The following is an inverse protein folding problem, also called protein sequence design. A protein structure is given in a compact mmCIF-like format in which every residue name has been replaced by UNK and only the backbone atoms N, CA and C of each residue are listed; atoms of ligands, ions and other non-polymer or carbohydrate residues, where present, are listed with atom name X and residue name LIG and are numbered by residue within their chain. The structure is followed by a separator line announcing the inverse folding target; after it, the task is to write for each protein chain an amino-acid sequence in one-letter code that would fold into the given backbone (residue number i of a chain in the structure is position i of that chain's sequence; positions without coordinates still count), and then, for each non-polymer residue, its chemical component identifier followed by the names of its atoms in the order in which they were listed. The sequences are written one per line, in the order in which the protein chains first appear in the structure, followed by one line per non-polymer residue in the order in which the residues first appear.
data_IF_249119805373
#
_entry.id   IF_249119805373
#
_cell.length_a   1.000
_cell.length_b   1.000
_cell.length_c   1.000
_cell.angle_alpha   90.00
_cell.angle_beta   90.00
_cell.angle_gamma   90.00
#
_symmetry.space_group_name_H-M   'P 1'
#
loop_
_entity.id
_entity.type
_entity.pdbx_description
1 polymer ?
#
# COMPACT_ATOMS: atom_id res chain seq x y z
N UNK A 1 5.73 7.53 27.71
CA UNK A 1 4.84 6.76 26.97
C UNK A 1 6.19 6.26 26.29
N UNK A 2 7.03 5.41 26.32
CA UNK A 2 7.38 4.81 25.01
C UNK A 2 7.59 4.46 23.91
N UNK A 3 8.33 5.29 23.06
CA UNK A 3 7.80 5.21 21.89
C UNK A 3 8.10 3.73 21.46
N UNK A 4 7.17 2.73 20.75
CA UNK A 4 6.52 1.90 19.95
C UNK A 4 7.77 1.36 18.61
N UNK A 5 8.58 2.61 18.06
CA UNK A 5 8.82 2.56 16.36
C UNK A 5 9.93 2.39 16.94
N UNK A 6 11.51 2.00 16.39
CA UNK A 6 12.43 1.86 16.16
C UNK A 6 13.05 3.21 15.66
N UNK A 7 12.01 4.00 14.87
CA UNK A 7 12.67 4.46 14.26
C UNK A 7 11.75 5.42 13.46
N UNK A 8 11.02 6.79 14.01
CA UNK A 8 9.92 7.32 13.90
C UNK A 8 8.89 7.14 12.49
N UNK A 9 7.90 6.75 12.09
CA UNK A 9 7.33 6.54 10.81
C UNK A 9 7.22 8.34 9.75
N UNK A 10 7.65 8.42 8.92
CA UNK A 10 7.31 9.19 8.15
C UNK A 10 5.64 9.92 7.58
N UNK A 11 4.88 9.30 7.68
CA UNK A 11 3.90 9.36 7.90
C UNK A 11 3.08 9.31 9.27
N UNK A 12 3.50 9.86 9.77
CA UNK A 12 3.39 10.11 11.84
C UNK A 12 2.19 11.23 11.64
N UNK A 13 2.66 12.33 10.51
CA UNK A 13 1.95 13.70 10.82
C UNK A 13 0.87 13.47 9.82
N UNK A 14 0.58 12.53 9.14
CA UNK A 14 -0.82 12.51 8.19
C UNK A 14 -2.09 11.76 8.84
N UNK A 15 -2.74 12.57 9.24
CA UNK A 15 -4.55 11.97 9.82
C UNK A 15 -5.04 11.19 9.60
N UNK A 16 -5.12 10.98 7.74
CA UNK A 16 -5.32 10.00 7.53
C UNK A 16 -4.86 8.50 7.59
N UNK A 17 -3.62 8.36 7.98
CA UNK A 17 -3.01 7.10 8.25
C UNK A 17 -2.81 7.08 9.73
N UNK A 18 -3.06 7.96 10.14
CA UNK A 18 -2.56 8.26 12.04
C UNK A 18 -3.35 6.94 12.39
N UNK A 19 -4.32 6.20 12.34
CA UNK A 19 -4.67 4.69 13.14
C UNK A 19 -4.50 3.63 12.59
N UNK A 20 -3.69 3.96 11.21
CA UNK A 20 -3.26 2.28 10.83
C UNK A 20 -1.84 2.18 11.17
N UNK A 21 -1.33 3.64 11.09
CA UNK A 21 0.37 3.61 11.12
C UNK A 21 0.42 2.11 12.33
N UNK A 22 -0.07 1.66 13.58
CA UNK A 22 0.86 0.70 14.36
C UNK A 22 0.41 -0.29 13.94
N UNK A 23 0.17 -0.53 12.68
CA UNK A 23 -0.79 -1.63 12.01
C UNK A 23 0.77 -2.44 11.09
N UNK A 24 1.35 -1.53 10.60
CA UNK A 24 2.51 -1.18 9.66
C UNK A 24 3.66 -1.17 10.26
N UNK A 25 3.44 -1.82 11.89
CA UNK A 25 4.88 -1.94 12.59
C UNK A 25 5.01 -3.31 12.69
N UNK A 26 6.59 -3.73 12.35
CA UNK A 26 6.96 -4.72 13.03
C UNK A 26 6.88 -4.89 14.31
N UNK A 27 6.07 -5.97 15.29
CA UNK A 27 5.51 -6.65 16.75
C UNK A 27 7.31 -6.75 17.41
N UNK A 28 8.18 -6.87 16.69
CA UNK A 28 9.38 -7.97 16.45
C UNK A 28 10.67 -6.83 16.96
N UNK A 29 10.69 -6.21 15.84
CA UNK A 29 12.14 -5.04 15.66
C UNK A 29 11.74 -3.82 15.98
N UNK A 30 9.94 -3.57 15.99
CA UNK A 30 9.40 -1.69 15.81
C UNK A 30 10.14 -0.74 14.34
N UNK A 31 10.02 -1.96 13.65
CA UNK A 31 10.06 -1.21 12.45
C UNK A 31 8.95 -0.99 11.41
N UNK A 32 8.89 0.35 11.33
CA UNK A 32 7.57 0.71 10.82
C UNK A 32 8.09 0.54 8.59
N UNK A 33 7.02 0.07 7.90
CA UNK A 33 6.74 -0.22 6.94
C UNK A 33 5.48 0.42 5.92
N UNK A 34 6.07 0.58 4.79
CA UNK A 34 5.18 1.37 3.58
C UNK A 34 3.55 0.64 3.52
N UNK A 35 4.11 -0.40 3.56
CA UNK A 35 2.72 -1.37 3.51
C UNK A 35 3.03 -2.62 3.78
N UNK A 36 1.80 -3.09 4.59
CA UNK A 36 1.63 -4.54 5.11
C UNK A 36 2.46 -5.81 4.61
N UNK A 37 2.30 -5.61 3.16
CA UNK A 37 3.07 -6.67 1.84
C UNK A 37 4.57 -6.61 2.67
N UNK A 38 5.33 -5.48 2.76
CA UNK A 38 6.38 -5.26 2.68
C UNK A 38 6.61 -5.84 4.03
N UNK A 39 6.14 -5.23 5.31
CA UNK A 39 6.45 -5.71 6.46
C UNK A 39 6.11 -7.34 6.63
N UNK A 40 5.07 -7.84 5.79
CA UNK A 40 5.00 -9.70 5.66
C UNK A 40 6.09 -10.38 5.40
N UNK A 41 6.84 -9.65 4.25
CA UNK A 41 8.26 -9.65 3.53
C UNK A 41 9.35 -9.89 4.66
N UNK A 42 8.95 -8.65 5.47
CA UNK A 42 10.13 -8.99 6.54
C UNK A 42 10.45 -10.04 7.58
N UNK A 43 9.11 -9.91 7.98
CA UNK A 43 8.84 -11.11 9.18
C UNK A 43 8.95 -12.13 8.69
N UNK A 44 9.13 -12.97 7.65
CA UNK A 44 9.37 -13.81 7.20
C UNK A 44 10.60 -14.18 7.18
N UNK A 45 11.06 -12.72 6.51
CA UNK A 45 12.88 -13.11 5.83
C UNK A 45 13.74 -12.89 7.26
N UNK A 46 13.46 -11.61 8.02
CA UNK A 46 14.10 -11.39 9.03
C UNK A 46 13.98 -11.72 10.52
N UNK A 47 12.45 -12.33 10.60
CA UNK A 47 12.54 -13.09 11.92
C UNK A 47 12.33 -14.36 11.48
N UNK A 48 12.22 -15.34 10.71
CA UNK A 48 12.37 -16.54 10.47
C UNK A 48 10.56 -17.44 10.78
N UNK A 49 9.99 -16.46 11.16
CA UNK A 49 8.66 -16.74 11.61
C UNK A 49 7.63 -17.62 10.67
N UNK A 50 7.84 -18.31 10.34
CA UNK A 50 6.98 -19.40 9.56
C UNK A 50 5.98 -20.52 10.62
N UNK A 51 4.72 -19.95 10.87
CA UNK A 51 3.50 -20.08 11.61
C UNK A 51 2.71 -19.62 12.07
N UNK A 52 2.02 -19.69 11.67
CA UNK A 52 0.15 -19.29 12.48
C UNK A 52 -0.43 -17.82 12.54
N UNK A 53 0.17 -16.95 12.13
CA UNK A 53 -0.63 -15.56 11.53
C UNK A 53 -0.84 -15.49 10.26
N UNK A 54 -1.68 -17.13 9.63
CA UNK A 54 -2.46 -16.63 8.60
C UNK A 54 -4.05 -16.49 9.26
N UNK A 55 -4.23 -15.36 9.22
CA UNK A 55 -5.71 -15.45 8.31
C UNK A 55 -5.57 -16.21 6.99
N UNK A 56 -6.13 -17.02 6.79
CA UNK A 56 -6.35 -17.71 5.40
C UNK A 56 -6.26 -17.28 4.38
N UNK A 57 -5.07 -17.47 3.62
CA UNK A 57 -4.50 -16.57 2.17
C UNK A 57 -5.57 -16.29 1.38
N UNK A 58 -6.98 -16.07 1.50
CA UNK A 58 -8.04 -15.17 1.25
C UNK A 58 -7.39 -14.18 0.31
N UNK A 59 -6.83 -14.21 -0.81
CA UNK A 59 -6.73 -13.14 -1.58
C UNK A 59 -7.58 -12.02 -0.88
N UNK A 60 -7.10 -10.38 -0.37
CA UNK A 60 -7.42 -9.33 -0.03
C UNK A 60 -9.18 -9.20 -1.36
N UNK A 61 -9.99 -9.32 -0.37
CA UNK A 61 -11.30 -8.79 -0.81
C UNK A 61 -11.52 -7.06 -0.94
N UNK A 62 -11.01 -6.24 -1.79
CA UNK A 62 -11.08 -4.88 -2.26
C UNK A 62 -13.07 -4.50 -1.97
N UNK A 63 -13.10 -3.29 -1.82
CA UNK A 63 -14.50 -2.93 -2.13
C UNK A 63 -14.34 -2.03 -3.82
N UNK A 64 -13.35 -1.75 -4.26
CA UNK A 64 -13.23 -1.30 -5.76
C UNK A 64 -11.38 -1.06 -5.80
N UNK A 65 -11.33 -1.33 -7.23
CA UNK A 65 -10.09 -0.98 -7.60
C UNK A 65 -10.19 0.20 -8.23
N UNK A 66 -9.04 1.24 -7.60
CA UNK A 66 -9.29 2.62 -8.15
C UNK A 66 -7.85 2.97 -9.42
N UNK A 67 -7.04 2.18 -9.01
CA UNK A 67 -6.17 2.34 -10.53
C UNK A 67 -5.15 1.33 -10.75
N UNK A 68 -5.19 1.06 -11.43
CA UNK A 68 -3.77 -0.06 -11.89
C UNK A 68 -2.49 0.81 -12.36
N UNK A 69 -1.56 -0.13 -11.91
CA UNK A 69 0.19 0.48 -12.49
C UNK A 69 0.83 -0.50 -12.71
N UNK A 70 1.14 -1.31 -13.85
CA UNK A 70 2.03 -2.54 -13.97
C UNK A 70 0.82 -3.45 -13.33
N UNK A 71 2.02 -4.35 -12.44
CA UNK A 71 1.35 -5.36 -11.81
C UNK A 71 0.77 -5.16 -10.52
N UNK A 72 1.07 -4.04 -9.91
CA UNK A 72 0.04 -3.46 -8.72
C UNK A 72 -1.42 -2.46 -8.65
N UNK A 73 -1.63 -2.69 -8.36
CA UNK A 73 -3.35 -2.22 -7.84
C UNK A 73 -3.89 -1.35 -6.51
N UNK A 74 -4.13 -0.23 -6.87
CA UNK A 74 -4.75 0.61 -5.94
C UNK A 74 -6.01 -0.01 -5.55
N UNK A 75 -6.13 -0.43 -4.23
CA UNK A 75 -7.47 -1.02 -3.80
C UNK A 75 -7.78 -0.56 -2.67
N UNK A 76 -9.44 -0.13 -2.80
CA UNK A 76 -10.10 0.51 -1.32
C UNK A 76 -10.65 -0.42 -0.79
N UNK A 77 -9.95 -0.77 0.73
CA UNK A 77 -10.29 -1.40 1.58
C UNK A 77 -11.19 -1.38 2.61
N UNK A 78 -11.99 -1.70 3.41
CA UNK A 78 -12.23 -1.32 4.85
C UNK A 78 -12.05 -2.29 5.64
N UNK A 79 -11.31 -0.82 6.67
CA UNK A 79 -10.55 -1.82 7.98
C UNK A 79 -10.97 -2.09 9.09
N UNK A 80 -12.11 -1.09 8.95
CA UNK A 80 -13.25 -1.16 10.04
C UNK A 80 -14.61 -0.66 9.46
N UNK A 81 -15.59 -0.93 10.32
CA UNK A 81 -16.94 -0.65 9.87
C UNK A 81 -17.43 0.35 8.84
N UNK A 82 -16.53 2.02 9.20
CA UNK A 82 -16.89 2.84 8.50
C UNK A 82 -15.40 3.70 8.07
N UNK A 83 -14.39 3.14 7.60
CA UNK A 83 -13.24 3.91 7.13
C UNK A 83 -12.87 2.72 5.97
N UNK A 84 -12.95 3.46 4.95
CA UNK A 84 -11.89 3.09 3.47
C UNK A 84 -10.54 3.64 2.98
N UNK A 85 -9.54 2.60 2.94
CA UNK A 85 -8.39 3.06 2.86
C UNK A 85 -7.65 2.74 1.64
N UNK A 86 -7.03 3.46 1.10
CA UNK A 86 -5.99 3.02 -0.50
C UNK A 86 -5.15 2.52 -0.39
N UNK A 87 -4.51 1.08 -0.32
CA UNK A 87 -3.31 0.49 -0.82
C UNK A 87 -2.74 0.08 -1.89
N UNK A 88 -1.69 0.17 -2.09
CA UNK A 88 -1.16 -0.44 -3.61
C UNK A 88 -1.11 -1.83 -2.80
N UNK A 89 -1.42 -2.80 -3.68
CA UNK A 89 -1.18 -4.43 -3.34
C UNK A 89 -0.90 -4.83 -4.94
N UNK A 90 -0.34 -6.08 -4.43
CA UNK A 90 0.32 -6.61 -5.79
C UNK A 90 -1.42 -7.31 -6.25
N UNK A 91 -1.12 -7.74 -7.86
CA UNK A 91 -2.43 -8.86 -8.30
C UNK A 91 -2.19 -9.16 -7.95
N UNK A 92 -1.48 -10.31 -7.68
CA UNK A 92 -1.49 -11.99 -6.89
C UNK A 92 -2.39 -11.97 -5.82
N UNK A 93 -2.31 -11.09 -5.16
CA UNK A 93 -2.22 -11.00 -3.86
C UNK A 93 -4.37 -10.42 -3.48
N UNK A 94 -4.59 -10.68 -4.86
CA UNK A 94 -6.56 -9.32 -4.69
C UNK A 94 -7.15 -10.64 -5.24
N UNK A 95 -8.57 -10.70 -4.61
CA UNK A 95 -9.51 -11.10 -4.85
C UNK A 95 -10.37 -10.21 -6.32
N UNK A 96 -9.79 -10.40 -7.01
CA UNK A 96 -10.56 -9.23 -8.35
C UNK A 96 -11.87 -10.14 -8.84
N UNK A 97 -12.38 -11.07 -8.52
CA UNK A 97 -13.41 -11.39 -9.03
C UNK A 97 -14.87 -10.85 -8.92
N UNK A 98 -15.56 -10.51 -9.99
CA UNK A 98 -16.63 -9.04 -9.48
C UNK A 98 -16.52 -8.19 -9.37
N UNK A 99 -15.10 -7.67 -9.85
CA UNK A 99 -15.14 -6.12 -9.99
C UNK A 99 -14.26 -5.57 -11.46
N UNK A 100 -14.46 -4.14 -11.56
CA UNK A 100 -13.81 -3.99 -12.67
C UNK A 100 -12.75 -3.01 -12.11
N UNK A 101 -11.60 -3.72 -13.03
CA UNK A 101 -10.63 -3.20 -13.00
C UNK A 101 -10.57 -1.84 -14.07
N UNK A 102 -9.80 -0.56 -13.67
CA UNK A 102 -9.44 0.49 -14.31
C UNK A 102 -8.50 0.04 -15.28
N UNK A 103 -8.81 0.60 -16.78
CA UNK A 103 -7.96 0.11 -18.03
C UNK A 103 -6.48 0.78 -17.20
N UNK A 104 -5.14 0.31 -17.68
CA UNK A 104 -4.30 1.06 -17.65
C UNK A 104 -3.80 1.85 -18.75
N UNK A 105 -4.20 3.68 -18.36
CA UNK A 105 -3.62 4.56 -19.05
C UNK A 105 -2.61 4.89 -19.88
N UNK A 106 -2.01 3.69 -20.20
CA UNK A 106 -0.77 3.47 -20.74
C UNK A 106 -0.05 4.46 -22.10
N UNK A 107 -1.09 4.43 -22.96
CA UNK A 107 -1.38 6.00 -23.67
C UNK A 107 -1.27 7.34 -23.47
N UNK A 108 -1.62 7.49 -22.09
CA UNK A 108 -1.32 8.97 -21.85
C UNK A 108 -0.08 9.15 -21.80
N UNK A 109 0.71 9.61 -23.42
CA UNK A 109 2.41 9.87 -23.31
C UNK A 109 2.16 11.08 -22.39
N UNK A 110 2.76 11.07 -21.24
CA UNK A 110 3.17 12.07 -20.50
C UNK A 110 4.18 13.25 -21.20
N UNK A 111 3.41 14.47 -21.35
CA UNK A 111 4.12 14.95 -22.35
C UNK A 111 5.53 15.73 -22.01
N UNK A 112 6.52 15.38 -22.97
CA UNK A 112 7.81 15.65 -22.59
C UNK A 112 8.22 16.96 -23.30
N UNK A 113 8.23 18.20 -22.23
CA UNK A 113 8.56 19.09 -22.88
C UNK A 113 10.04 19.17 -22.71
N UNK A 114 11.11 19.86 -23.67
CA UNK A 114 12.36 20.37 -23.17
C UNK A 114 12.16 21.29 -22.50
N UNK A 115 13.32 22.24 -21.58
CA UNK A 115 13.77 23.17 -20.66
C UNK A 115 13.58 24.46 -21.67
N UNK A 116 13.66 24.48 -23.17
CA UNK A 116 13.59 25.38 -24.22
C UNK A 116 12.38 25.70 -23.85
N UNK A 117 11.45 24.60 -24.26
CA UNK A 117 9.76 24.75 -25.17
C UNK A 117 9.09 25.11 -23.92
N UNK A 118 9.49 24.59 -22.92
CA UNK A 118 8.49 25.33 -21.44
C UNK A 118 8.80 27.54 -20.87
N UNK A 119 10.32 27.49 -21.54
CA UNK A 119 10.67 28.73 -21.04
C UNK A 119 9.92 29.64 -22.23
N UNK A 120 9.66 29.14 -23.51
CA UNK A 120 9.13 30.30 -24.45
C UNK A 120 7.91 30.56 -24.75
N UNK A 121 7.33 29.24 -23.64
CA UNK A 121 5.61 29.80 -23.53
C UNK A 121 5.35 29.01 -22.18
N UNK A 122 5.65 29.86 -21.13
CA UNK A 122 4.75 29.67 -19.25
C UNK A 122 3.28 30.17 -19.23
#
# INVERSE_FOLDING_TARGET
MGSSYKVLPYDLYCPSVQSVLPTHVCKHCGLYFASNVVLKKHIIGAHKITGKCQPEVGRVRPLRIAARRQQELVTVITFTENVEFADWVDEDDIDIRGLTIPEDESDVKMPVYSINEYISSP
#
